data_IF_225695643810
#
_entry.id   IF_225695643810
#
_cell.length_a   1.000
_cell.length_b   1.000
_cell.length_c   1.000
_cell.angle_alpha   90.00
_cell.angle_beta   90.00
_cell.angle_gamma   90.00
#
_symmetry.space_group_name_H-M   'P 1'
#
loop_
_entity.id
_entity.type
_entity.pdbx_description
1 polymer ?
#
# COMPACT_ATOMS: atom_id res chain seq x y z
N UNK A 1 -21.44 19.76 -8.14
CA UNK A 1 -19.88 18.90 -8.62
C UNK A 1 -19.08 19.24 -9.36
N UNK A 2 -17.57 19.95 -9.39
CA UNK A 2 -17.18 20.12 -10.46
C UNK A 2 -16.90 18.62 -11.51
N UNK A 3 -16.95 20.01 -12.74
CA UNK A 3 -16.75 18.61 -14.01
C UNK A 3 -15.99 17.69 -13.58
N UNK A 4 -14.68 17.88 -13.73
CA UNK A 4 -13.62 17.07 -13.38
C UNK A 4 -13.94 16.03 -12.69
N UNK A 5 -14.00 16.38 -11.57
CA UNK A 5 -14.49 15.21 -10.17
C UNK A 5 -15.87 14.33 -11.09
N UNK A 6 -16.49 14.88 -11.68
CA UNK A 6 -17.60 13.57 -11.86
C UNK A 6 -16.91 13.11 -13.34
N UNK A 7 -16.49 13.80 -14.20
CA UNK A 7 -15.53 12.53 -14.69
C UNK A 7 -14.51 11.38 -14.49
N UNK A 8 -13.87 11.89 -13.19
CA UNK A 8 -13.26 11.25 -12.62
C UNK A 8 -13.70 9.58 -11.93
N UNK A 9 -15.04 10.33 -11.45
CA UNK A 9 -16.13 8.98 -11.13
C UNK A 9 -16.59 8.44 -11.78
N UNK A 10 -16.47 8.65 -13.04
CA UNK A 10 -17.17 7.92 -14.24
C UNK A 10 -15.59 7.24 -14.60
N UNK A 11 -14.72 7.20 -15.01
CA UNK A 11 -13.31 6.81 -15.37
C UNK A 11 -13.50 5.31 -14.23
N UNK A 12 -13.53 5.64 -12.85
CA UNK A 12 -13.20 4.89 -11.70
C UNK A 12 -14.32 4.07 -12.14
N UNK A 13 -15.59 3.95 -11.97
CA UNK A 13 -16.56 3.45 -12.43
C UNK A 13 -16.75 2.38 -13.59
N UNK A 14 -16.03 2.98 -15.10
CA UNK A 14 -16.18 2.00 -15.66
C UNK A 14 -15.20 1.07 -15.60
N UNK A 15 -14.06 1.77 -14.81
CA UNK A 15 -12.42 0.68 -14.89
C UNK A 15 -12.63 -0.71 -13.61
N UNK A 16 -13.77 -0.01 -12.68
CA UNK A 16 -14.80 -1.38 -12.05
C UNK A 16 -15.78 -2.31 -12.59
N UNK A 17 -16.33 -1.52 -13.09
CA UNK A 17 -17.47 -2.87 -14.00
C UNK A 17 -16.80 -3.43 -15.24
N UNK A 18 -15.47 -2.79 -15.58
CA UNK A 18 -14.59 -3.61 -16.58
C UNK A 18 -13.33 -4.38 -16.39
N UNK A 19 -13.89 -4.77 -14.27
CA UNK A 19 -12.66 -5.55 -14.07
C UNK A 19 -10.99 -5.27 -14.30
N UNK A 20 -10.96 -3.87 -14.72
CA UNK A 20 -9.21 -3.56 -14.88
C UNK A 20 -9.11 -2.31 -13.50
N UNK A 21 -9.71 -2.54 -12.80
CA UNK A 21 -9.78 -1.73 -10.81
C UNK A 21 -10.40 -2.88 -10.49
N UNK A 22 -9.60 -3.35 -9.36
CA UNK A 22 -10.42 -3.96 -8.27
C UNK A 22 -9.96 -3.16 -7.25
N UNK A 23 -11.23 -3.12 -5.97
CA UNK A 23 -11.10 -2.55 -4.79
C UNK A 23 -10.46 -3.60 -3.81
N UNK A 24 -9.70 -2.42 -3.00
CA UNK A 24 -9.05 -3.15 -2.07
C UNK A 24 -9.84 -3.99 -0.68
N UNK A 25 -9.02 -5.38 -0.58
CA UNK A 25 -9.49 -6.14 0.33
C UNK A 25 -8.29 -5.95 1.79
N UNK A 26 -8.84 -5.55 3.08
CA UNK A 26 -7.44 -5.36 3.83
C UNK A 26 -7.44 -6.10 4.50
N UNK A 27 -6.55 -6.67 5.17
CA UNK A 27 -6.49 -7.56 6.45
C UNK A 27 -5.59 -6.40 7.53
N UNK A 28 -6.29 -6.24 8.28
CA UNK A 28 -4.98 -5.56 9.49
C UNK A 28 -4.58 -6.73 10.30
N UNK A 29 -3.18 -6.14 10.74
CA UNK A 29 -2.41 -7.31 11.85
C UNK A 29 -3.11 -7.09 12.65
N UNK A 30 -3.11 -8.10 14.33
CA UNK A 30 -3.58 -7.88 15.15
C UNK A 30 -2.77 -6.88 16.03
N UNK A 31 -1.20 -6.66 15.83
CA UNK A 31 -0.27 -6.08 16.49
C UNK A 31 -0.68 -4.33 16.49
N UNK A 32 -1.72 -3.91 15.16
CA UNK A 32 -1.90 -2.57 14.96
C UNK A 32 -2.99 -1.91 16.13
N UNK A 33 -2.53 -0.72 16.91
CA UNK A 33 -3.38 -0.40 17.91
C UNK A 33 -4.50 0.21 17.27
N UNK A 34 -5.67 -0.07 18.49
CA UNK A 34 -6.92 0.27 18.47
C UNK A 34 -7.62 1.55 17.68
N UNK A 35 -6.46 2.46 18.50
CA UNK A 35 -6.91 3.57 17.92
C UNK A 35 -6.71 4.09 16.12
N UNK A 36 -5.38 3.66 15.82
CA UNK A 36 -4.83 3.41 14.44
C UNK A 36 -5.87 3.06 13.47
N UNK A 37 -6.17 1.38 14.13
CA UNK A 37 -6.91 0.72 13.63
C UNK A 37 -8.33 1.23 12.74
N UNK A 38 -8.84 1.73 13.95
CA UNK A 38 -10.05 2.64 13.64
C UNK A 38 -10.24 3.50 12.63
N UNK A 39 -9.05 4.30 12.70
CA UNK A 39 -8.68 5.50 11.98
C UNK A 39 -8.67 5.00 10.25
N UNK A 40 -7.52 3.66 10.47
CA UNK A 40 -7.71 2.95 9.27
C UNK A 40 -9.11 2.36 8.40
N UNK A 41 -10.00 2.13 9.37
CA UNK A 41 -11.42 1.27 8.76
C UNK A 41 -11.83 2.36 8.25
N UNK A 42 -11.82 3.50 9.17
CA UNK A 42 -12.67 4.88 8.46
C UNK A 42 -12.13 5.08 6.91
N UNK A 43 -10.82 5.21 6.61
CA UNK A 43 -10.01 5.82 5.39
C UNK A 43 -10.25 4.58 4.55
N UNK A 44 -10.59 3.53 4.70
CA UNK A 44 -10.82 2.10 3.92
C UNK A 44 -12.04 2.58 3.43
N UNK A 45 -13.00 2.55 4.44
CA UNK A 45 -14.21 2.45 3.76
C UNK A 45 -14.63 4.34 2.90
N UNK A 46 -14.08 5.39 3.11
CA UNK A 46 -13.84 6.17 2.28
C UNK A 46 -13.59 5.82 1.13
N UNK A 47 -12.43 5.35 0.82
CA UNK A 47 -11.89 4.73 -0.41
C UNK A 47 -12.80 3.58 -1.38
N UNK A 48 -13.87 3.08 -0.51
CA UNK A 48 -14.64 2.06 -0.99
C UNK A 48 -13.95 0.52 -1.09
N UNK A 49 -12.58 0.34 -0.24
CA UNK A 49 -12.45 -1.05 -0.06
C UNK A 49 -13.33 -1.55 1.09
N UNK A 50 -12.92 -2.85 1.38
CA UNK A 50 -13.57 -4.06 2.06
C UNK A 50 -12.26 -4.16 3.24
N UNK A 51 -12.97 -5.07 4.13
CA UNK A 51 -11.95 -5.41 5.53
C UNK A 51 -12.41 -7.23 5.28
N UNK A 52 -11.31 -7.65 5.27
CA UNK A 52 -11.20 -9.04 5.63
C UNK A 52 -10.60 -9.40 7.65
N UNK A 53 -11.25 -10.55 7.57
CA UNK A 53 -10.50 -10.67 8.91
C UNK A 53 -9.56 -12.18 8.44
N UNK A 54 -9.58 -12.86 7.48
CA UNK A 54 -8.97 -13.93 6.67
C UNK A 54 -7.76 -13.51 5.77
N UNK A 55 -6.23 -13.56 6.39
CA UNK A 55 -5.24 -13.00 5.77
C UNK A 55 -5.21 -13.20 4.93
N UNK A 56 -5.20 -14.89 4.13
CA UNK A 56 -5.60 -15.29 2.53
C UNK A 56 -6.21 -14.94 1.49
N UNK A 57 -7.01 -14.10 2.01
CA UNK A 57 -8.43 -13.29 1.00
C UNK A 57 -7.87 -12.11 0.98
N UNK A 58 -7.16 -11.52 1.55
CA UNK A 58 -6.76 -10.27 1.37
C UNK A 58 -5.91 -9.58 0.28
N UNK A 59 -6.10 -8.47 -0.35
CA UNK A 59 -5.17 -8.03 -1.11
C UNK A 59 -4.12 -7.23 -0.72
N UNK A 60 -4.29 -7.13 0.69
CA UNK A 60 -3.36 -6.00 1.13
C UNK A 60 -3.39 -6.19 2.77
N UNK A 61 -2.16 -6.52 3.13
CA UNK A 61 -2.07 -6.35 4.87
C UNK A 61 -1.10 -5.17 5.48
N UNK A 62 -1.82 -4.33 5.92
CA UNK A 62 -1.29 -3.77 6.70
C UNK A 62 -1.01 -4.20 8.48
N UNK A 63 0.66 -3.78 8.20
CA UNK A 63 1.12 -3.31 9.25
C UNK A 63 1.99 -2.25 10.04
N UNK A 64 1.73 -2.06 11.72
CA UNK A 64 2.35 -1.25 12.11
C UNK A 64 3.44 -0.28 11.56
N UNK A 65 3.46 0.49 11.98
CA UNK A 65 5.15 1.40 11.51
C UNK A 65 6.33 0.68 12.42
N UNK A 66 7.06 0.12 11.93
CA UNK A 66 8.49 -0.42 12.76
C UNK A 66 9.45 0.89 12.88
N UNK A 67 9.28 0.88 14.39
CA UNK A 67 10.18 1.50 14.93
C UNK A 67 11.88 1.87 14.47
N UNK A 68 11.96 0.49 14.02
CA UNK A 68 13.22 -0.09 13.65
C UNK A 68 13.65 0.39 12.37
N UNK A 69 13.26 0.83 11.29
CA UNK A 69 13.42 0.91 10.24
C UNK A 69 14.05 2.31 9.77
N UNK A 70 13.98 3.07 10.62
CA UNK A 70 14.53 4.56 10.57
C UNK A 70 16.01 4.52 10.66
N UNK A 71 17.15 3.38 11.69
CA UNK A 71 17.83 2.99 11.75
C UNK A 71 18.85 1.97 10.83
N UNK A 72 18.26 1.01 10.51
CA UNK A 72 18.66 0.05 9.51
C UNK A 72 18.79 0.40 8.27
N UNK A 73 20.28 1.31 8.22
CA UNK A 73 21.44 1.15 7.02
C UNK A 73 21.42 -0.14 5.88
N UNK A 74 20.38 -0.11 4.93
CA UNK A 74 20.50 -1.60 3.83
C UNK A 74 20.89 -1.16 3.00
N UNK A 75 21.33 -1.88 1.84
CA UNK A 75 22.15 -1.68 0.57
C UNK A 75 22.12 -2.71 -0.19
N UNK A 76 21.07 -2.76 -1.36
CA UNK A 76 20.99 -3.77 -2.60
C UNK A 76 21.72 -3.53 -3.87
N UNK A 77 22.39 -4.89 -4.26
CA UNK A 77 23.42 -4.93 -5.23
C UNK A 77 21.85 -4.47 -6.56
N UNK A 78 22.88 -3.72 -7.39
CA UNK A 78 21.82 -3.54 -8.66
C UNK A 78 22.82 -4.17 -9.76
N UNK A 79 24.17 -3.65 -9.87
CA UNK A 79 25.17 -4.61 -11.25
C UNK A 79 26.43 -5.28 -10.52
N UNK A 80 26.62 -6.23 -11.00
CA UNK A 80 28.16 -6.96 -10.97
C UNK A 80 29.01 -6.69 -12.16
N UNK A 81 30.14 -6.01 -11.95
CA UNK A 81 31.39 -6.05 -13.22
C UNK A 81 32.81 -6.09 -12.44
N UNK A 82 33.41 -7.45 -12.66
CA UNK A 82 34.92 -7.81 -12.74
C UNK A 82 34.72 -8.02 -11.09
N UNK A 83 35.40 -7.04 -10.30
CA UNK A 83 35.91 -6.96 -9.18
C UNK A 83 34.88 -6.18 -8.20
N UNK A 84 33.53 -5.37 -9.00
CA UNK A 84 32.89 -4.58 -8.11
C UNK A 84 31.49 -4.46 -8.69
N UNK A 85 30.96 -3.74 -7.42
CA UNK A 85 29.27 -4.10 -7.77
C UNK A 85 29.05 -2.74 -6.95
N UNK A 86 27.74 -2.26 -8.45
CA UNK A 86 27.42 -1.18 -8.01
C UNK A 86 26.13 -1.39 -7.23
N UNK A 87 25.88 -0.42 -6.03
CA UNK A 87 25.15 -0.98 -4.97
C UNK A 87 24.04 0.01 -4.85
N UNK A 88 22.74 0.63 -4.53
CA UNK A 88 21.74 1.36 -4.20
C UNK A 88 21.86 1.40 -2.11
N UNK A 89 22.03 2.42 -2.38
CA UNK A 89 22.22 2.78 -0.30
C UNK A 89 20.44 3.06 -0.32
N UNK A 90 19.61 2.43 0.65
CA UNK A 90 18.23 2.49 1.40
C UNK A 90 18.10 4.10 1.54
N UNK A 91 17.20 4.28 1.08
CA UNK A 91 16.52 6.11 1.14
C UNK A 91 17.75 7.05 0.49
N UNK A 92 18.26 7.14 -0.42
CA UNK A 92 19.41 7.61 -1.09
C UNK A 92 18.75 7.61 -2.84
N UNK A 93 18.34 8.59 -3.86
CA UNK A 93 18.67 8.24 -4.96
C UNK A 93 19.29 7.52 -5.70
N UNK A 94 19.42 7.07 -6.41
CA UNK A 94 20.24 6.60 -7.22
C UNK A 94 20.88 8.05 -9.05
#
# INVERSE_FOLDING_TARGET
MDRNVEMFMNIEKTLVQSNCLTRPNIYLIPDIDLKLANKLKDIIKRHQGTFTDEKSKASHHIYPYSSSQEDEEWLRPVMRKDKQVLVHWGFYPD
#
